data_IF_129969191529
#
_entry.id   IF_129969191529
#
_cell.length_a   1.000
_cell.length_b   1.000
_cell.length_c   1.000
_cell.angle_alpha   90.00
_cell.angle_beta   90.00
_cell.angle_gamma   90.00
#
_symmetry.space_group_name_H-M   'P 1'
#
loop_
_entity.id
_entity.type
_entity.pdbx_description
1 polymer ?
#
# COMPACT_ATOMS: atom_id res chain seq x y z
N UNK A 1 2.24 -13.55 -1.41
CA UNK A 1 3.57 -12.28 -2.01
C UNK A 1 3.72 -11.59 -1.47
N UNK A 2 5.46 -11.24 -0.89
CA UNK A 2 5.55 -10.31 -0.06
C UNK A 2 5.83 -8.82 -0.76
N UNK A 3 5.10 -7.98 0.05
CA UNK A 3 5.04 -6.36 -0.83
C UNK A 3 5.91 -5.58 0.19
N UNK A 4 6.32 -4.66 -0.06
CA UNK A 4 7.21 -3.82 0.85
C UNK A 4 6.68 -2.35 0.30
N UNK A 5 5.98 -1.53 1.27
CA UNK A 5 5.48 -0.19 0.95
C UNK A 5 6.34 0.89 2.14
N UNK A 6 6.87 1.71 1.08
CA UNK A 6 7.43 2.61 2.25
C UNK A 6 6.34 4.41 1.57
N UNK A 7 6.00 4.96 2.51
CA UNK A 7 5.39 6.61 2.28
C UNK A 7 6.29 7.46 1.17
N UNK A 8 7.28 7.20 1.81
CA UNK A 8 8.87 8.41 1.03
C UNK A 8 8.29 7.48 -0.70
N UNK A 9 8.27 6.48 -1.06
CA UNK A 9 8.31 6.38 -2.06
C UNK A 9 7.05 6.68 -2.64
N UNK A 10 6.08 7.33 -2.47
CA UNK A 10 4.85 7.97 -2.59
C UNK A 10 4.22 8.72 -2.18
N UNK A 11 6.13 9.75 -2.48
CA UNK A 11 6.18 11.27 -1.99
C UNK A 11 5.30 11.96 -1.28
N UNK A 12 4.88 11.04 -0.21
CA UNK A 12 4.71 11.27 1.26
C UNK A 12 6.29 11.65 2.21
N UNK A 13 6.49 12.98 3.09
CA UNK A 13 7.13 13.03 3.67
C UNK A 13 7.48 12.02 5.53
N UNK A 14 7.09 11.18 5.31
CA UNK A 14 7.04 10.25 6.33
C UNK A 14 8.02 9.09 5.82
N UNK A 15 8.81 8.78 7.07
CA UNK A 15 9.64 7.02 7.01
C UNK A 15 8.60 6.09 7.28
N UNK A 16 7.50 5.82 7.04
CA UNK A 16 6.72 4.65 7.76
C UNK A 16 6.88 3.68 6.31
N UNK A 17 7.46 2.58 7.07
CA UNK A 17 7.47 1.30 5.95
C UNK A 17 6.82 0.03 6.32
N UNK A 18 5.67 -0.34 5.62
CA UNK A 18 5.61 -1.74 5.68
C UNK A 18 5.97 -2.72 4.93
N UNK A 19 6.26 -3.57 5.39
CA UNK A 19 6.47 -5.13 4.99
C UNK A 19 5.74 -6.12 5.46
N UNK A 20 4.65 -7.55 4.13
CA UNK A 20 4.43 -8.30 4.71
C UNK A 20 3.68 -8.61 3.43
N UNK A 21 2.48 -10.20 4.08
CA UNK A 21 2.04 -10.60 2.22
C UNK A 21 1.04 -9.19 2.03
N UNK A 22 0.61 -9.50 0.76
CA UNK A 22 -0.28 -8.45 0.48
C UNK A 22 -1.87 -9.47 0.71
N UNK A 23 -2.35 -8.46 1.93
CA UNK A 23 -3.51 -9.28 2.70
C UNK A 23 -4.37 -7.95 3.30
N UNK A 24 -5.66 -8.27 3.42
CA UNK A 24 -6.19 -6.84 4.02
C UNK A 24 -5.91 -6.16 5.32
N UNK A 25 -5.15 -6.82 6.15
CA UNK A 25 -4.57 -6.55 7.10
C UNK A 25 -3.41 -5.60 7.03
N UNK A 26 -2.47 -5.75 5.81
CA UNK A 26 -1.26 -4.77 5.34
C UNK A 26 -2.00 -3.51 5.18
N UNK A 27 -2.84 -3.66 4.28
CA UNK A 27 -3.61 -2.18 4.06
C UNK A 27 -4.25 -1.75 4.68
N UNK A 28 -4.96 -2.14 5.86
CA UNK A 28 -5.78 -1.38 6.59
C UNK A 28 -4.80 -0.80 7.90
N UNK A 29 -2.99 -1.30 7.98
CA UNK A 29 -2.41 -0.69 8.58
C UNK A 29 -1.65 0.64 7.95
N UNK A 30 -1.90 0.24 6.40
CA UNK A 30 -1.24 1.77 5.65
C UNK A 30 -2.23 2.50 5.57
N UNK A 31 -3.33 2.52 5.31
CA UNK A 31 -4.58 3.15 5.43
C UNK A 31 -4.93 3.63 7.00
N UNK A 32 -4.42 3.08 8.18
CA UNK A 32 -4.67 3.50 9.48
C UNK A 32 -3.35 4.61 9.84
N UNK A 33 -2.55 4.31 8.86
CA UNK A 33 -1.17 5.22 9.02
C UNK A 33 -1.30 6.82 8.14
N UNK A 34 -1.98 6.33 7.13
CA UNK A 34 -2.24 7.78 6.02
C UNK A 34 -3.49 8.60 7.26
N UNK A 35 -4.28 8.10 7.47
CA UNK A 35 -5.23 8.76 8.39
C UNK A 35 -5.03 9.52 9.48
N UNK A 36 -3.78 8.60 10.52
CA UNK A 36 -3.38 9.13 12.09
C UNK A 36 -2.18 10.19 11.40
N UNK A 37 -1.38 10.08 10.50
CA UNK A 37 -0.20 10.37 10.36
C UNK A 37 -0.32 11.91 9.41
N UNK A 38 -0.85 11.27 8.44
CA UNK A 38 -0.91 12.22 7.47
C UNK A 38 -2.66 12.95 7.52
N UNK A 39 -3.87 12.32 7.88
CA UNK A 39 -4.96 12.90 7.85
C UNK A 39 -5.68 12.88 6.90
N UNK A 40 -5.44 11.66 6.12
CA UNK A 40 -5.93 11.46 4.68
C UNK A 40 -6.64 10.16 5.17
N UNK A 41 -7.88 9.99 4.31
CA UNK A 41 -8.84 8.90 4.95
C UNK A 41 -9.01 8.58 3.59
N UNK A 42 -7.72 7.62 2.96
CA UNK A 42 -7.89 6.85 1.75
C UNK A 42 -8.81 5.47 1.61
N UNK A 43 -10.04 5.41 0.78
CA UNK A 43 -10.65 4.08 1.19
C UNK A 43 -9.19 3.46 0.56
N UNK A 44 -10.00 1.98 1.34
CA UNK A 44 -9.51 1.01 1.33
C UNK A 44 -8.73 0.00 0.10
N UNK A 45 -9.86 0.51 -0.72
CA UNK A 45 -9.84 0.35 -2.57
C UNK A 45 -8.74 0.96 -3.31
N UNK A 46 -8.54 1.99 -2.77
CA UNK A 46 -7.74 3.29 -3.43
C UNK A 46 -5.74 2.68 -3.02
N UNK A 47 -6.09 2.60 -1.80
CA UNK A 47 -4.65 2.11 -1.38
C UNK A 47 -4.23 0.48 -2.36
N UNK A 48 -5.29 -0.26 -2.32
CA UNK A 48 -5.34 -1.79 -3.19
C UNK A 48 -4.95 -1.30 -4.79
N UNK A 49 -5.63 -0.32 -4.89
CA UNK A 49 -5.01 -0.01 -6.42
C UNK A 49 -3.61 0.40 -6.57
N UNK A 50 -3.37 1.50 -5.82
CA UNK A 50 -1.93 2.01 -5.31
C UNK A 50 -0.41 1.13 -5.49
N UNK A 51 -1.36 0.55 -4.12
CA UNK A 51 -0.21 -1.17 -4.07
C UNK A 51 -0.09 -2.23 -5.13
N UNK A 52 -1.60 -2.28 -5.64
CA UNK A 52 -0.96 -3.04 -7.17
C UNK A 52 -0.38 -2.15 -8.56
N UNK A 53 -0.97 -0.82 -8.71
CA UNK A 53 -0.47 0.00 -9.56
C UNK A 53 1.11 -0.18 -9.90
N UNK A 54 1.71 -0.10 -8.73
CA UNK A 54 3.22 0.83 -8.82
C UNK A 54 4.57 -0.35 -9.28
N UNK A 55 4.49 -1.82 -8.90
CA UNK A 55 5.24 -2.99 -9.64
C UNK A 55 4.95 -4.52 -8.88
N UNK A 56 3.46 -4.46 -8.41
CA UNK A 56 3.19 -6.11 -7.84
C UNK A 56 3.00 -5.71 -9.53
N UNK A 57 3.04 -6.38 -10.76
CA UNK A 57 2.81 -6.06 -12.08
C UNK A 57 1.46 -6.73 -12.27
N UNK A 58 0.27 -6.49 -12.79
CA UNK A 58 -1.02 -7.16 -13.37
C UNK A 58 -0.51 -7.84 -13.95
N UNK A 59 0.94 -8.47 -14.40
CA UNK A 59 1.33 -9.49 -15.34
C UNK A 59 1.53 -10.76 -14.11
N UNK A 60 1.21 -10.58 -12.77
CA UNK A 60 1.25 -11.83 -12.18
C UNK A 60 0.28 -11.99 -11.79
N UNK A 61 -1.44 -11.61 -11.97
CA UNK A 61 -2.32 -11.33 -11.63
C UNK A 61 -2.85 -11.67 -12.42
N UNK A 62 -3.30 -11.94 -13.83
CA UNK A 62 -3.68 -12.31 -15.30
C UNK A 62 -2.75 -13.13 -15.82
N UNK A 63 -2.64 -14.49 -16.19
CA UNK A 63 -2.58 -15.74 -16.64
C UNK A 63 -0.79 -16.03 -16.58
N UNK A 64 -0.81 -17.05 -15.73
CA UNK A 64 -1.13 -18.91 -16.96
C UNK A 64 -0.98 -19.26 -18.09
#
# INVERSE_FOLDING_TARGET
>A
MMIKLECKEYGFECEYVVEGECDTKLIEQLRSHFDAEHGIDYSSEFIIQMVMNRGHTRESITKA
#
